data_IF_391777945944
#
_entry.id   IF_391777945944
#
_cell.length_a   1.000
_cell.length_b   1.000
_cell.length_c   1.000
_cell.angle_alpha   90.00
_cell.angle_beta   90.00
_cell.angle_gamma   90.00
#
_symmetry.space_group_name_H-M   'P 1'
#
loop_
_entity.id
_entity.type
_entity.pdbx_description
1 polymer ?
#
# COMPACT_ATOMS: atom_id res chain seq x y z
N UNK A 1 33.88 12.10 -17.25
CA UNK A 1 32.63 12.16 -18.08
C UNK A 1 32.37 10.76 -18.78
N UNK A 2 31.17 10.60 -18.32
CA UNK A 2 30.37 9.00 -19.27
C UNK A 2 30.76 9.56 -20.67
N UNK A 3 31.10 9.00 -21.64
CA UNK A 3 30.73 9.07 -22.81
C UNK A 3 29.18 8.54 -23.91
N UNK A 4 28.62 8.26 -22.57
CA UNK A 4 27.62 7.78 -22.87
C UNK A 4 26.32 8.62 -23.22
N UNK A 5 25.61 8.83 -24.33
CA UNK A 5 24.43 9.50 -24.85
C UNK A 5 23.51 9.51 -23.50
N UNK A 6 22.72 10.86 -22.97
CA UNK A 6 21.55 11.15 -22.58
C UNK A 6 20.80 9.84 -22.51
N UNK A 7 20.03 8.46 -21.61
CA UNK A 7 18.99 7.97 -21.95
C UNK A 7 17.57 9.03 -22.04
N UNK A 8 17.66 9.65 -21.97
CA UNK A 8 16.55 10.75 -22.09
C UNK A 8 16.25 10.56 -23.90
N UNK A 9 17.51 10.81 -24.55
CA UNK A 9 17.46 10.59 -26.20
C UNK A 9 17.33 9.43 -26.58
N UNK A 10 17.27 8.32 -25.76
CA UNK A 10 16.45 6.65 -26.14
C UNK A 10 15.02 6.85 -25.94
N UNK A 11 14.90 7.83 -24.91
CA UNK A 11 13.42 7.20 -24.13
C UNK A 11 12.41 7.94 -25.58
N UNK A 12 13.03 9.41 -25.82
CA UNK A 12 12.21 10.05 -27.01
C UNK A 12 11.72 9.41 -28.02
N UNK A 13 12.98 8.11 -28.40
CA UNK A 13 12.46 7.72 -29.61
C UNK A 13 11.67 6.17 -29.58
N UNK A 14 11.21 6.11 -27.89
CA UNK A 14 10.13 4.87 -27.95
C UNK A 14 8.79 5.39 -28.01
N UNK A 15 8.21 4.74 -29.07
CA UNK A 15 6.69 5.07 -29.69
C UNK A 15 6.70 6.82 -29.92
N UNK A 16 8.13 7.43 -30.56
CA UNK A 16 7.74 8.87 -31.26
C UNK A 16 8.00 9.56 -30.41
N UNK A 17 8.18 9.44 -29.00
CA UNK A 17 8.10 10.50 -27.63
C UNK A 17 7.23 10.36 -27.00
N UNK A 18 5.96 9.57 -27.59
CA UNK A 18 4.16 9.38 -26.41
C UNK A 18 4.68 8.52 -25.37
N UNK A 19 5.81 7.72 -25.05
CA UNK A 19 6.40 7.70 -24.08
C UNK A 19 6.53 8.32 -23.09
N UNK A 20 7.45 9.24 -23.32
CA UNK A 20 8.00 9.85 -22.51
C UNK A 20 6.82 11.35 -21.77
N UNK A 21 6.31 11.52 -22.75
CA UNK A 21 4.94 12.34 -22.59
C UNK A 21 4.06 11.65 -21.60
N UNK A 22 3.43 10.16 -21.47
CA UNK A 22 2.78 9.25 -20.84
C UNK A 22 3.59 9.37 -19.37
N UNK A 23 4.95 9.33 -19.74
CA UNK A 23 5.49 9.13 -18.26
C UNK A 23 5.75 10.56 -17.51
N UNK A 24 5.62 11.76 -18.25
CA UNK A 24 5.41 13.50 -17.53
C UNK A 24 4.08 13.06 -16.93
N UNK A 25 3.04 12.96 -17.85
CA UNK A 25 1.64 13.09 -17.14
C UNK A 25 1.65 12.43 -16.18
N UNK A 26 2.04 10.64 -15.93
CA UNK A 26 1.75 9.73 -14.76
C UNK A 26 2.49 10.19 -13.56
N UNK A 27 3.61 11.25 -13.99
CA UNK A 27 4.50 11.90 -12.79
C UNK A 27 3.96 12.83 -12.25
N UNK A 28 3.55 13.88 -12.43
CA UNK A 28 2.14 14.95 -12.66
C UNK A 28 1.56 14.09 -11.58
N UNK A 29 0.61 13.09 -12.26
CA UNK A 29 -0.79 12.34 -11.55
C UNK A 29 0.08 11.97 -10.01
N UNK A 30 1.64 11.56 -10.31
CA UNK A 30 2.11 10.57 -8.85
C UNK A 30 2.03 11.97 -8.04
N UNK A 31 2.49 12.85 -8.39
CA UNK A 31 2.71 14.15 -7.70
C UNK A 31 1.64 14.88 -6.58
N UNK A 32 0.98 15.21 -7.63
CA UNK A 32 -0.64 15.23 -7.28
C UNK A 32 -1.26 14.48 -5.95
N UNK A 33 -1.18 12.83 -5.97
CA UNK A 33 -1.67 12.25 -5.24
C UNK A 33 -1.20 12.19 -3.88
N UNK A 34 0.25 12.15 -4.22
CA UNK A 34 1.36 12.41 -3.04
C UNK A 34 1.16 13.66 -2.31
N UNK A 35 0.88 14.61 -2.49
CA UNK A 35 1.05 15.90 -2.04
C UNK A 35 -0.77 15.60 -1.22
N UNK A 36 -1.78 15.41 -2.02
CA UNK A 36 -3.16 15.23 -1.70
C UNK A 36 -3.32 14.25 -0.52
N UNK A 37 -2.59 13.09 -0.33
CA UNK A 37 -2.56 12.54 0.88
C UNK A 37 -1.83 12.68 1.66
N UNK A 38 -0.40 12.84 1.57
CA UNK A 38 1.33 12.98 2.78
C UNK A 38 1.66 11.51 2.58
N UNK A 39 1.23 10.44 1.89
CA UNK A 39 1.95 9.48 1.48
C UNK A 39 2.77 9.09 0.20
N UNK A 40 3.81 7.72 0.43
CA UNK A 40 4.58 7.99 -0.56
C UNK A 40 3.88 7.11 -1.70
N UNK A 41 4.35 7.49 -2.58
CA UNK A 41 3.80 6.58 -4.16
C UNK A 41 5.15 6.36 -5.02
N UNK A 42 4.92 5.48 -6.12
CA UNK A 42 5.83 4.88 -7.09
C UNK A 42 5.50 4.72 -8.13
N UNK A 43 6.44 5.74 -9.25
CA UNK A 43 6.30 5.77 -10.47
C UNK A 43 7.38 4.82 -10.81
N UNK A 44 6.98 3.73 -11.91
CA UNK A 44 8.24 2.12 -12.65
C UNK A 44 8.19 2.57 -13.63
N UNK A 45 9.56 3.09 -14.49
CA UNK A 45 9.79 3.36 -15.89
C UNK A 45 10.88 1.79 -15.98
N UNK A 46 10.05 0.90 -17.06
CA UNK A 46 10.80 -0.36 -17.35
C UNK A 46 11.33 -0.41 -18.50
N UNK A 47 12.76 -0.29 -19.22
CA UNK A 47 13.01 -0.32 -20.95
C UNK A 47 13.54 -1.69 -20.26
N UNK A 48 12.85 -2.22 -21.49
CA UNK A 48 13.36 -3.27 -22.42
C UNK A 48 13.50 -3.50 -23.34
N UNK A 49 14.98 -4.27 -23.89
CA UNK A 49 16.12 -4.20 -25.04
C UNK A 49 16.20 -5.70 -25.43
N UNK A 50 15.66 -6.01 -26.89
CA UNK A 50 15.81 -7.01 -27.19
C UNK A 50 17.04 -7.06 -28.30
N UNK A 51 17.57 -7.95 -28.80
CA UNK A 51 18.67 -7.95 -30.40
C UNK A 51 17.59 -8.38 -31.50
N UNK A 52 17.57 -7.68 -32.67
CA UNK A 52 16.50 -7.93 -33.51
C UNK A 52 17.27 -9.18 -34.02
N UNK A 53 16.60 -10.20 -34.13
CA UNK A 53 16.90 -11.21 -35.33
C UNK A 53 17.21 -10.75 -36.76
N UNK A 54 17.57 -10.37 -37.54
CA UNK A 54 17.98 -9.56 -38.69
C UNK A 54 18.84 -8.07 -38.11
N UNK A 55 19.71 -7.94 -39.12
CA UNK A 55 20.30 -6.38 -39.18
C UNK A 55 20.89 -5.71 -38.26
N UNK A 56 21.63 -6.85 -36.96
CA UNK A 56 22.22 -5.87 -35.88
C UNK A 56 21.57 -4.81 -35.09
N UNK A 57 20.17 -4.47 -35.17
CA UNK A 57 19.44 -3.35 -34.70
C UNK A 57 19.09 -4.14 -33.45
N UNK A 58 18.86 -3.32 -32.51
CA UNK A 58 17.79 -3.40 -30.91
C UNK A 58 16.84 -2.83 -31.41
N UNK A 59 15.59 -3.84 -30.75
CA UNK A 59 13.99 -3.35 -30.12
C UNK A 59 14.41 -2.93 -29.10
N UNK A 60 13.72 -1.60 -28.93
CA UNK A 60 13.49 -1.05 -27.33
C UNK A 60 11.85 -1.03 -27.09
N UNK A 61 11.31 -1.38 -25.72
CA UNK A 61 10.62 -1.16 -25.18
C UNK A 61 9.87 -0.50 -24.17
N UNK A 62 9.35 0.39 -24.11
CA UNK A 62 8.95 1.33 -22.80
C UNK A 62 7.59 0.39 -21.87
N UNK A 63 8.03 0.37 -20.55
CA UNK A 63 6.42 0.05 -20.03
C UNK A 63 6.80 0.93 -18.51
N UNK A 64 5.55 1.86 -18.50
CA UNK A 64 5.24 2.94 -17.18
C UNK A 64 4.35 1.98 -16.18
N UNK A 65 4.62 2.07 -14.96
CA UNK A 65 3.58 1.60 -13.93
C UNK A 65 3.67 2.76 -12.59
N UNK A 66 2.35 3.07 -12.42
CA UNK A 66 2.06 3.95 -11.45
C UNK A 66 1.26 2.99 -10.13
N UNK A 67 2.26 3.46 -8.93
CA UNK A 67 1.26 2.82 -7.80
C UNK A 67 0.95 4.22 -7.05
N UNK A 68 -0.29 4.80 -7.10
CA UNK A 68 -0.39 5.98 -6.33
C UNK A 68 -0.29 5.40 -4.80
N UNK A 69 -0.24 6.13 -3.94
CA UNK A 69 -0.28 6.24 -2.61
C UNK A 69 -1.82 5.32 -1.95
N UNK A 70 -1.71 4.31 -1.41
CA UNK A 70 -2.27 3.73 -0.80
C UNK A 70 -3.58 4.74 -0.09
N UNK A 71 -4.72 4.56 -0.35
CA UNK A 71 -5.90 4.79 1.03
C UNK A 71 -5.36 3.59 2.01
N UNK A 72 -5.82 3.98 3.23
CA UNK A 72 -5.66 3.04 4.06
C UNK A 72 -6.46 1.50 3.73
N UNK A 73 -5.79 0.80 4.26
CA UNK A 73 -6.51 -0.49 3.63
C UNK A 73 -7.47 -0.52 4.72
N UNK A 74 -8.81 -1.24 4.04
CA UNK A 74 -9.76 -1.42 5.01
C UNK A 74 -9.59 -2.73 5.31
N UNK A 75 -8.81 -2.97 6.76
CA UNK A 75 -8.63 -4.27 7.58
C UNK A 75 -10.23 -4.51 8.46
N UNK A 76 -10.46 -5.33 8.28
CA UNK A 76 -10.66 -6.35 9.41
C UNK A 76 -10.42 -7.94 9.82
N UNK A 77 -10.76 -7.59 11.31
CA UNK A 77 -9.99 -8.78 12.01
C UNK A 77 -11.51 -9.87 12.09
N UNK A 78 -10.89 -11.10 11.28
CA UNK A 78 -11.64 -11.94 11.38
C UNK A 78 -11.11 -13.21 12.26
N UNK A 79 -11.84 -14.37 12.65
CA UNK A 79 -11.60 -15.41 13.33
C UNK A 79 -11.93 -16.42 12.11
N UNK A 80 -11.03 -17.72 11.68
CA UNK A 80 -11.68 -18.18 10.75
C UNK A 80 -11.86 -19.92 12.41
N UNK A 81 -13.45 -20.18 11.31
CA UNK A 81 -13.91 -21.16 12.09
C UNK A 81 -13.65 -22.76 11.26
N UNK A 82 -13.49 -24.06 11.81
CA UNK A 82 -13.19 -24.66 11.61
C UNK A 82 -13.97 -25.10 10.22
N UNK A 83 -15.17 -24.94 10.21
CA UNK A 83 -15.41 -25.36 8.87
C UNK A 83 -15.66 -24.06 7.37
N UNK A 84 -14.52 -23.17 7.79
CA UNK A 84 -13.87 -23.03 6.94
C UNK A 84 -14.43 -21.61 6.58
N UNK A 85 -15.68 -20.59 7.47
CA UNK A 85 -15.87 -19.58 7.49
C UNK A 85 -14.93 -18.39 8.65
N UNK A 86 -15.34 -17.07 8.31
CA UNK A 86 -14.73 -16.36 8.80
C UNK A 86 -16.12 -15.07 9.66
N UNK A 87 -15.73 -15.01 10.97
CA UNK A 87 -16.51 -14.47 11.84
C UNK A 87 -15.86 -13.48 12.58
N UNK A 88 -16.46 -12.60 13.15
CA UNK A 88 -15.73 -11.17 14.41
C UNK A 88 -15.09 -11.61 15.17
N UNK A 89 -16.33 -12.50 16.26
CA UNK A 89 -15.72 -12.93 17.67
C UNK A 89 -14.60 -14.70 17.49
N UNK A 90 -14.06 -14.30 18.19
CA UNK A 90 -13.33 -15.43 18.53
C UNK A 90 -13.77 -16.80 18.52
N UNK A 91 -14.02 -17.92 17.91
CA UNK A 91 -15.18 -18.81 18.65
C UNK A 91 -14.77 -19.87 19.53
N UNK A 92 -13.34 -19.92 19.57
CA UNK A 92 -12.71 -20.61 21.28
C UNK A 92 -12.59 -19.72 22.25
N UNK A 93 -12.93 -17.85 22.46
CA UNK A 93 -13.54 -17.40 23.23
C UNK A 93 -14.85 -17.65 23.96
N UNK A 94 -14.45 -18.53 25.10
CA UNK A 94 -16.05 -18.32 25.84
C UNK A 94 -16.84 -17.22 26.56
N UNK A 95 -17.86 -16.82 26.24
CA UNK A 95 -18.20 -15.67 26.77
C UNK A 95 -18.80 -16.06 28.43
N UNK A 96 -18.16 -15.52 29.23
CA UNK A 96 -18.23 -15.52 30.82
C UNK A 96 -19.21 -14.68 31.32
N UNK A 97 -20.53 -15.37 31.58
CA UNK A 97 -21.34 -14.73 31.87
C UNK A 97 -21.09 -14.49 33.46
N UNK A 98 -20.37 -13.46 33.76
CA UNK A 98 -20.03 -12.79 35.12
C UNK A 98 -21.18 -12.67 35.72
N UNK A 99 -21.81 -13.15 36.35
CA UNK A 99 -22.68 -12.97 37.74
C UNK A 99 -22.14 -12.47 39.04
N UNK A 100 -22.40 -11.20 39.31
CA UNK A 100 -21.91 -11.15 40.39
C UNK A 100 -22.51 -11.51 41.53
N UNK A 101 -20.99 -12.55 42.36
CA UNK A 101 -21.02 -12.76 43.35
C UNK A 101 -20.83 -12.11 44.86
N UNK A 102 -22.27 -11.96 45.50
CA UNK A 102 -22.18 -11.19 46.43
C UNK A 102 -21.56 -11.62 47.59
N UNK A 103 -20.35 -10.71 47.27
CA UNK A 103 -19.69 -10.83 48.59
C UNK A 103 -19.47 -10.22 49.95
N UNK A 104 -19.47 -10.73 51.02
CA UNK A 104 -19.39 -10.45 52.27
C UNK A 104 -18.20 -8.82 52.64
N UNK A 105 -18.44 -8.04 51.59
CA UNK A 105 -17.68 -7.05 51.85
C UNK A 105 -18.52 -5.62 51.49
N UNK A 106 -19.60 -5.60 51.21
CA UNK A 106 -20.72 -4.21 51.45
C UNK A 106 -20.40 -3.84 52.12
N UNK A 107 -19.44 -3.85 53.20
CA UNK A 107 -19.25 -2.37 54.23
C UNK A 107 -19.24 -1.51 54.09
N UNK A 108 -20.34 -0.58 54.00
CA UNK A 108 -19.74 0.57 53.10
C UNK A 108 -18.21 1.85 54.44
N UNK A 109 -17.78 2.41 53.82
CA UNK A 109 -16.55 2.85 54.19
C UNK A 109 -16.95 3.50 55.34
N UNK A 110 -16.32 3.20 56.34
CA UNK A 110 -16.78 3.45 57.51
C UNK A 110 -16.22 5.06 57.71
N UNK A 111 -16.90 6.02 57.90
CA UNK A 111 -16.63 7.69 57.72
C UNK A 111 -15.38 8.24 58.58
N UNK A 112 -14.25 8.39 58.09
CA UNK A 112 -12.82 8.62 58.22
C UNK A 112 -13.61 10.10 59.11
N UNK A 113 -13.40 10.18 59.96
CA UNK A 113 -13.54 11.83 60.85
C UNK A 113 -12.36 12.26 61.26
N UNK A 114 -11.86 13.21 61.16
CA UNK A 114 -11.14 14.29 61.86
C UNK A 114 -9.73 14.37 61.68
N UNK A 115 -8.83 15.27 61.37
CA UNK A 115 -9.36 16.52 61.89
C UNK A 115 -8.50 17.32 60.59
#
# INVERSE_FOLDING_TARGET
>A
MSAARPITDTLRHIGGGVFIDQASEKLAELVNAVDASGKAGVLTITIAVKKATRGGAMHIGGKIALKKPAEDPMEAMLFATPEGNLIADDPRQQKLDLKRVDGASDAPPAALKTA
#
